data_IF_156388147756
#
_entry.id   IF_156388147756
#
_cell.length_a   1.000
_cell.length_b   1.000
_cell.length_c   1.000
_cell.angle_alpha   90.00
_cell.angle_beta   90.00
_cell.angle_gamma   90.00
#
_symmetry.space_group_name_H-M   'P 1'
#
loop_
_entity.id
_entity.type
_entity.pdbx_description
1 polymer ?
#
# COMPACT_ATOMS: atom_id res chain seq x y z
N UNK A 1 23.85 7.62 4.54
CA UNK A 1 23.48 8.62 3.95
C UNK A 1 22.99 9.92 4.75
N UNK A 2 23.89 10.79 4.45
CA UNK A 2 23.46 11.93 5.83
C UNK A 2 22.37 12.50 5.72
N UNK A 3 20.73 12.12 6.25
CA UNK A 3 19.84 12.35 6.30
C UNK A 3 19.86 14.25 6.50
N UNK A 4 20.88 14.94 7.85
CA UNK A 4 20.86 16.08 7.84
C UNK A 4 21.30 17.19 6.73
N UNK A 5 21.80 16.33 5.67
CA UNK A 5 22.41 17.27 4.44
C UNK A 5 20.98 17.22 3.26
N UNK A 6 20.35 16.20 3.40
CA UNK A 6 19.20 16.30 2.56
C UNK A 6 18.29 16.97 2.97
N UNK A 7 17.87 17.44 4.25
CA UNK A 7 17.61 18.63 4.74
C UNK A 7 17.92 20.01 4.74
N UNK A 8 19.34 19.85 4.86
CA UNK A 8 19.83 21.40 4.28
C UNK A 8 19.37 21.77 3.29
N UNK A 9 19.64 21.16 2.24
CA UNK A 9 19.70 21.22 0.63
C UNK A 9 18.10 21.42 0.40
N UNK A 10 17.04 21.18 1.24
CA UNK A 10 15.43 21.47 1.24
C UNK A 10 14.89 22.85 1.41
N UNK A 11 15.90 23.20 2.45
CA UNK A 11 15.53 24.58 3.14
C UNK A 11 16.06 25.54 2.98
N UNK A 12 17.37 25.52 2.26
CA UNK A 12 18.28 26.69 1.94
C UNK A 12 17.83 26.98 0.00
N UNK A 13 17.27 28.26 -0.18
CA UNK A 13 17.58 28.32 -1.94
C UNK A 13 18.56 28.55 -2.36
N UNK A 14 18.92 28.67 -3.67
CA UNK A 14 20.07 27.74 -4.60
C UNK A 14 21.23 28.56 -4.74
N UNK A 15 20.79 29.65 -4.46
CA UNK A 15 21.90 31.22 -4.81
C UNK A 15 23.08 31.37 -4.11
N UNK A 16 23.75 30.54 -3.42
CA UNK A 16 24.85 30.03 -2.73
C UNK A 16 24.98 28.81 -2.27
N UNK A 17 25.85 27.72 -3.03
CA UNK A 17 26.70 26.27 -2.56
C UNK A 17 27.29 26.10 -4.15
N UNK A 18 28.67 26.68 -4.67
CA UNK A 18 29.66 25.42 -5.16
C UNK A 18 29.79 24.59 -3.64
N UNK A 19 29.47 23.11 -3.98
CA UNK A 19 30.28 22.21 -3.50
C UNK A 19 31.43 21.42 -4.54
N UNK A 20 32.34 21.32 -3.93
CA UNK A 20 33.59 20.38 -4.21
C UNK A 20 33.07 18.83 -4.24
N UNK A 21 33.02 18.13 -5.61
CA UNK A 21 32.42 16.27 -5.62
C UNK A 21 34.10 16.01 -4.81
N UNK A 22 34.01 15.83 -4.23
CA UNK A 22 35.43 13.71 -3.30
C UNK A 22 34.37 12.83 -3.67
N UNK A 23 35.53 12.16 -4.05
CA UNK A 23 34.71 10.74 -4.72
C UNK A 23 33.84 9.50 -3.31
N UNK A 24 32.61 9.34 -3.38
CA UNK A 24 32.40 8.58 -2.21
C UNK A 24 32.62 7.27 -2.65
N UNK A 25 33.16 6.44 -1.77
CA UNK A 25 33.80 5.14 -1.78
C UNK A 25 32.42 4.21 -0.94
N UNK A 26 31.97 3.16 -1.68
CA UNK A 26 30.34 2.49 -1.51
C UNK A 26 30.96 1.97 -0.40
N UNK A 27 30.74 1.65 1.32
CA UNK A 27 31.28 0.75 1.76
C UNK A 27 29.93 0.26 2.27
N UNK A 28 30.00 -1.34 2.27
CA UNK A 28 29.00 -2.27 2.35
C UNK A 28 27.90 -1.84 3.85
N UNK A 29 26.82 -1.71 3.73
CA UNK A 29 25.81 -1.17 4.78
C UNK A 29 25.41 -2.93 5.58
N UNK A 30 26.05 -2.87 6.65
CA UNK A 30 25.16 -4.09 7.46
C UNK A 30 24.22 -3.37 8.34
N UNK A 31 22.63 -4.14 8.65
CA UNK A 31 22.02 -3.94 9.29
C UNK A 31 21.98 -4.76 10.51
N UNK A 32 22.15 -4.28 11.56
CA UNK A 32 22.25 -5.04 13.06
C UNK A 32 20.87 -4.89 13.30
N UNK A 33 19.82 -6.37 13.58
CA UNK A 33 18.30 -6.18 14.07
C UNK A 33 18.66 -6.93 15.68
N UNK A 34 18.44 -6.06 16.44
CA UNK A 34 18.43 -6.99 17.84
C UNK A 34 16.71 -7.62 17.93
N UNK A 35 16.36 -8.67 18.93
CA UNK A 35 15.45 -9.50 18.72
C UNK A 35 14.53 -9.21 17.84
N UNK A 36 15.08 -10.31 16.97
CA UNK A 36 14.78 -10.35 15.26
C UNK A 36 13.14 -11.43 15.73
N UNK A 37 13.04 -11.99 17.03
CA UNK A 37 11.68 -12.94 17.53
C UNK A 37 10.45 -12.03 17.85
N UNK A 38 10.97 -10.57 18.26
CA UNK A 38 9.96 -9.87 18.67
C UNK A 38 9.81 -9.20 17.46
N UNK A 39 10.36 -8.76 16.74
CA UNK A 39 10.29 -8.27 15.25
C UNK A 39 9.33 -8.80 14.01
N UNK A 40 9.58 -10.15 14.09
CA UNK A 40 9.11 -11.87 13.13
C UNK A 40 7.91 -12.04 13.97
N UNK A 41 7.05 -11.30 14.77
CA UNK A 41 6.11 -12.03 15.81
C UNK A 41 5.21 -11.89 14.75
N UNK A 42 3.87 -12.72 15.11
CA UNK A 42 3.17 -12.83 14.34
C UNK A 42 1.91 -11.77 15.11
N UNK A 43 2.13 -11.32 16.55
CA UNK A 43 1.59 -10.34 16.90
C UNK A 43 2.14 -9.43 16.89
N UNK A 44 3.10 -8.86 16.36
CA UNK A 44 3.95 -7.56 15.73
C UNK A 44 3.40 -7.15 14.63
N UNK A 45 3.68 -7.77 13.58
CA UNK A 45 2.62 -7.80 12.76
C UNK A 45 0.86 -7.35 12.72
N UNK A 46 0.93 -8.14 13.83
CA UNK A 46 -1.13 -8.22 13.70
C UNK A 46 -1.59 -7.08 14.64
N UNK A 47 -0.88 -6.79 15.37
CA UNK A 47 -1.18 -5.93 16.41
C UNK A 47 -1.53 -4.67 16.12
N UNK A 48 -0.17 -3.89 14.97
CA UNK A 48 -0.60 -2.25 14.16
C UNK A 48 -1.60 -2.52 13.79
N UNK A 49 -2.59 -3.71 13.33
CA UNK A 49 -3.91 -3.41 12.91
C UNK A 49 -4.85 -4.02 13.68
N UNK A 50 -5.73 -3.32 14.48
CA UNK A 50 -6.57 -3.44 15.94
C UNK A 50 -7.55 -2.76 15.39
N UNK A 51 -8.33 -3.40 14.19
CA UNK A 51 -9.67 -2.72 13.82
C UNK A 51 -11.06 -2.66 14.77
N UNK A 52 -11.35 -1.23 15.56
CA UNK A 52 -12.26 -1.11 15.77
C UNK A 52 -13.64 -2.29 15.92
N UNK A 53 -13.75 -2.45 14.31
CA UNK A 53 -15.03 -3.34 14.13
C UNK A 53 -14.45 -4.62 12.68
N UNK A 54 -14.77 -5.33 13.11
CA UNK A 54 -14.53 -6.26 11.61
C UNK A 54 -16.13 -6.48 10.95
N UNK A 55 -16.33 -6.26 9.42
CA UNK A 55 -17.31 -6.04 8.50
C UNK A 55 -17.35 -7.14 7.52
N UNK A 56 -17.50 -8.74 8.04
CA UNK A 56 -17.93 -9.80 7.00
C UNK A 56 -19.22 -10.36 6.55
N UNK A 57 -18.86 -9.85 5.52
CA UNK A 57 -20.23 -10.89 4.64
C UNK A 57 -19.94 -10.97 3.06
N UNK A 58 -20.74 -12.03 2.75
CA UNK A 58 -20.16 -12.96 1.43
C UNK A 58 -19.83 -11.92 0.26
N UNK A 59 -21.18 -11.14 0.61
CA UNK A 59 -20.87 -10.00 -0.63
C UNK A 59 -19.54 -9.18 -1.28
N UNK A 60 -18.91 -8.83 0.44
CA UNK A 60 -17.84 -8.44 0.42
C UNK A 60 -16.48 -9.73 -0.39
N UNK A 61 -16.61 -10.30 0.17
CA UNK A 61 -15.64 -11.68 -0.79
C UNK A 61 -16.29 -11.77 -1.94
N UNK A 62 -17.23 -11.79 -2.23
CA UNK A 62 -17.10 -12.04 -3.59
C UNK A 62 -16.96 -10.80 -4.58
N UNK A 63 -16.84 -10.09 -4.05
CA UNK A 63 -16.22 -8.63 -5.01
C UNK A 63 -14.84 -8.18 -4.99
N UNK A 64 -14.04 -8.99 -3.87
CA UNK A 64 -12.83 -9.04 -3.89
C UNK A 64 -12.56 -9.91 -4.81
N UNK A 65 -12.99 -11.20 -4.79
CA UNK A 65 -12.92 -12.36 -5.83
C UNK A 65 -13.28 -11.98 -6.87
N UNK A 66 -13.92 -11.48 -7.12
CA UNK A 66 -13.95 -10.57 -8.89
C UNK A 66 -13.23 -9.87 -9.03
N UNK A 67 -12.93 -8.59 -8.31
CA UNK A 67 -11.48 -8.32 -8.72
C UNK A 67 -10.38 -8.43 -8.90
N UNK A 68 -10.39 -9.36 -7.92
CA UNK A 68 -8.84 -9.95 -8.28
C UNK A 68 -8.52 -10.99 -9.47
N UNK A 69 -10.10 -11.83 -9.50
CA UNK A 69 -9.51 -12.32 -10.90
C UNK A 69 -9.59 -11.73 -12.28
N UNK A 70 -10.18 -10.63 -12.26
CA UNK A 70 -10.43 -10.17 -13.09
C UNK A 70 -9.54 -8.47 -13.23
N UNK A 71 -8.45 -8.67 -12.11
CA UNK A 71 -7.77 -7.48 -12.75
C UNK A 71 -7.00 -6.95 -13.53
N UNK A 72 -6.34 -8.04 -14.82
CA UNK A 72 -6.04 -7.43 -15.90
C UNK A 72 -7.03 -6.72 -16.89
N UNK A 73 -8.25 -6.75 -16.28
CA UNK A 73 -9.40 -6.37 -17.25
C UNK A 73 -9.79 -5.03 -16.85
N UNK A 74 -10.18 -5.15 -15.17
CA UNK A 74 -10.26 -3.85 -14.28
C UNK A 74 -9.37 -2.41 -14.44
N UNK A 75 -9.87 -2.03 -15.28
CA UNK A 75 -9.06 -0.24 -15.11
C UNK A 75 -9.88 0.61 -14.41
N UNK A 76 -10.93 0.97 -14.26
CA UNK A 76 -11.40 1.96 -13.64
C UNK A 76 -12.76 1.72 -12.66
N UNK A 77 -12.86 2.25 -11.42
CA UNK A 77 -13.90 1.73 -10.54
C UNK A 77 -15.44 1.31 -11.77
N UNK A 78 -15.46 2.57 -12.77
CA UNK A 78 -17.00 2.23 -13.51
C UNK A 78 -16.83 0.77 -14.13
N UNK A 79 -15.77 0.43 -14.51
CA UNK A 79 -15.68 -1.32 -14.75
C UNK A 79 -16.44 -1.89 -13.73
N UNK A 80 -15.83 -1.79 -12.55
CA UNK A 80 -16.45 -2.56 -11.58
C UNK A 80 -17.89 -1.96 -10.98
N UNK A 81 -18.10 -0.85 -11.19
CA UNK A 81 -20.11 -0.43 -11.01
C UNK A 81 -20.74 -1.68 -11.90
N UNK A 82 -20.22 -1.59 -12.84
CA UNK A 82 -21.10 -2.39 -13.94
C UNK A 82 -21.40 -4.26 -13.20
N UNK A 83 -20.47 -4.55 -12.26
CA UNK A 83 -20.70 -5.95 -11.86
C UNK A 83 -21.50 -6.21 -11.21
N UNK A 84 -22.45 -7.34 -10.90
CA UNK A 84 -23.18 -7.75 -10.45
C UNK A 84 -22.79 -7.70 -9.04
N UNK A 85 -21.64 -8.09 -8.64
CA UNK A 85 -20.89 -8.15 -6.93
C UNK A 85 -20.47 -6.16 -6.60
N UNK A 86 -20.67 -6.07 -7.06
CA UNK A 86 -20.74 -4.75 -6.82
C UNK A 86 -22.27 -4.15 -6.61
N UNK A 87 -23.08 -4.25 -7.15
CA UNK A 87 -24.32 -3.87 -6.83
C UNK A 87 -24.84 -4.65 -5.50
N UNK A 88 -24.81 -6.31 -5.57
CA UNK A 88 -25.09 -7.56 -3.94
C UNK A 88 -24.22 -6.44 -3.30
N UNK A 89 -23.36 -6.23 -3.10
CA UNK A 89 -22.17 -5.29 -2.11
C UNK A 89 -22.73 -3.69 -1.46
N UNK A 90 -23.48 -3.26 -2.40
CA UNK A 90 -24.11 -1.68 -2.29
C UNK A 90 -25.29 -2.19 -1.56
N UNK A 91 -25.90 -3.19 -1.91
CA UNK A 91 -27.54 -4.17 -1.37
C UNK A 91 -27.13 -4.20 0.16
N UNK A 92 -26.44 -4.38 0.61
CA UNK A 92 -25.98 -5.16 1.77
C UNK A 92 -24.98 -3.85 2.89
N UNK A 93 -24.33 -2.72 2.28
CA UNK A 93 -23.55 -1.93 2.69
C UNK A 93 -24.69 -0.56 2.02
N UNK A 94 -25.29 -0.44 2.26
CA UNK A 94 -27.07 0.25 2.00
C UNK A 94 -26.46 1.96 2.84
N UNK A 95 -26.05 2.82 2.09
CA UNK A 95 -25.71 4.39 2.59
C UNK A 95 -24.16 4.55 2.49
N UNK A 96 -23.46 3.64 1.74
CA UNK A 96 -21.35 3.23 2.36
C UNK A 96 -20.74 3.43 1.02
N UNK A 97 -22.00 3.98 -0.09
CA UNK A 97 -21.37 3.32 -1.52
C UNK A 97 -20.24 3.99 -1.57
N UNK A 98 -19.98 5.57 -1.01
CA UNK A 98 -18.96 6.30 -1.50
C UNK A 98 -17.62 5.25 -0.57
N UNK A 99 -17.89 5.17 0.80
CA UNK A 99 -16.35 4.42 1.20
C UNK A 99 -16.25 2.81 0.25
N UNK A 100 -17.34 2.46 -0.43
CA UNK A 100 -16.97 1.42 -1.43
C UNK A 100 -16.38 1.41 -2.40
N UNK A 101 -16.33 2.68 -3.14
CA UNK A 101 -15.62 3.71 -3.94
C UNK A 101 -14.15 3.43 -3.85
N UNK A 102 -14.39 4.27 -3.05
CA UNK A 102 -12.82 4.60 -2.49
C UNK A 102 -11.59 3.29 -2.21
N UNK A 103 -12.47 2.48 -1.18
CA UNK A 103 -12.01 1.26 -1.01
C UNK A 103 -11.81 0.61 -2.15
N UNK A 104 -12.35 0.44 -3.25
CA UNK A 104 -12.29 -0.32 -4.67
C UNK A 104 -11.24 0.16 -5.53
N UNK A 105 -10.89 1.97 -5.06
CA UNK A 105 -9.98 2.66 -6.08
C UNK A 105 -8.40 2.07 -5.48
N UNK A 106 -8.61 2.05 -4.05
CA UNK A 106 -7.21 2.04 -3.60
C UNK A 106 -7.25 0.26 -3.97
N UNK A 107 -7.88 -0.65 -3.99
CA UNK A 107 -7.59 -2.23 -4.15
C UNK A 107 -7.17 -2.39 -6.02
N UNK A 108 -7.79 -1.59 -6.47
CA UNK A 108 -7.25 -1.87 -8.00
C UNK A 108 -6.03 -0.62 -8.40
N UNK A 109 -5.49 -0.21 -7.51
CA UNK A 109 -4.17 0.14 -7.29
C UNK A 109 -3.16 -0.76 -7.02
N UNK A 110 -3.45 -1.04 -5.79
CA UNK A 110 -2.78 -2.45 -4.97
C UNK A 110 -2.71 -3.65 -6.22
N UNK A 111 -4.04 -3.91 -6.42
CA UNK A 111 -3.58 -4.93 -7.52
C UNK A 111 -2.90 -4.88 -8.81
N UNK A 112 -2.59 -4.09 -9.32
CA UNK A 112 -1.90 -3.42 -10.46
C UNK A 112 -0.84 -3.25 -10.07
N UNK A 113 -0.21 -2.66 -9.13
CA UNK A 113 1.27 -2.51 -8.35
C UNK A 113 1.62 -3.72 -8.04
N UNK A 114 0.82 -4.76 -7.80
CA UNK A 114 1.37 -5.60 -6.88
C UNK A 114 2.19 -6.58 -8.10
N UNK A 115 3.83 -6.31 -7.47
CA UNK A 115 4.84 -7.02 -8.16
C UNK A 115 4.91 -8.38 -7.34
N UNK A 116 4.44 -9.87 -8.36
CA UNK A 116 5.43 -10.95 -7.51
C UNK A 116 6.39 -10.70 -7.42
N UNK A 117 6.88 -10.55 -5.91
CA UNK A 117 8.31 -10.60 -5.38
C UNK A 117 8.20 -11.90 -5.06
N UNK A 118 8.22 -13.11 -6.29
CA UNK A 118 8.30 -14.28 -5.77
C UNK A 118 9.53 -14.25 -5.08
N UNK A 119 10.24 -14.73 -3.80
CA UNK A 119 11.02 -15.38 -3.25
C UNK A 119 10.92 -16.94 -3.92
N UNK A 120 11.92 -16.70 -4.78
CA UNK A 120 12.49 -18.25 -5.18
C UNK A 120 13.44 -18.50 -4.73
#
# INVERSE_FOLDING_TARGET
GDVRKLVENLIIPDDEKKSIETPRVTRARVLLIDEVDVFFNKEFYGSCYSPAATLRHDAITRLISYIWENHESLSRLDDVKRSREYEECCKVLHGWDALLDEAIKDMLSDVRTFKSHGYQ
#
